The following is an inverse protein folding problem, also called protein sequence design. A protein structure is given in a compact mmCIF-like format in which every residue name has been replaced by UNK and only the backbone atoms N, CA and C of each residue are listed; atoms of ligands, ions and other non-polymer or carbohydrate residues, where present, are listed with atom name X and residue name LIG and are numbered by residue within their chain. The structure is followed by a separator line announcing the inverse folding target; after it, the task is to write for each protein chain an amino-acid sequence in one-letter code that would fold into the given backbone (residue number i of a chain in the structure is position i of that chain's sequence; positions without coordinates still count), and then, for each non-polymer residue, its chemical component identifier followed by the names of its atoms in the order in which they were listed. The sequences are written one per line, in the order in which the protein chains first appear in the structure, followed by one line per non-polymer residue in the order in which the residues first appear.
data_IF_488042720389
#
_entry.id   IF_488042720389
#
_cell.length_a   1.000
_cell.length_b   1.000
_cell.length_c   1.000
_cell.angle_alpha   90.00
_cell.angle_beta   90.00
_cell.angle_gamma   90.00
#
_symmetry.space_group_name_H-M   'P 1'
#
loop_
_entity.id
_entity.type
_entity.pdbx_description
1 polymer ?
#
# COMPACT_ATOMS: atom_id res chain seq x y z
N UNK A 1 14.36 -15.23 -9.96
CA UNK A 1 13.76 -14.90 -8.27
C UNK A 1 12.50 -13.82 -8.59
N UNK A 2 11.83 -14.15 -7.91
CA UNK A 2 10.69 -13.20 -7.22
C UNK A 2 11.19 -11.61 -6.57
N UNK A 3 11.17 -10.50 -6.71
CA UNK A 3 11.58 -9.27 -5.86
C UNK A 3 10.70 -9.22 -5.08
N UNK A 4 10.75 -9.04 -3.64
CA UNK A 4 10.59 -8.73 -2.43
C UNK A 4 9.45 -7.45 -2.11
N UNK A 5 7.90 -7.38 -1.70
CA UNK A 5 7.88 -5.89 -1.42
C UNK A 5 9.04 -5.27 -0.48
N UNK A 6 9.59 -6.01 0.75
CA UNK A 6 11.00 -5.57 1.48
C UNK A 6 12.13 -5.04 0.00
N UNK A 7 12.67 -5.69 -0.53
CA UNK A 7 13.78 -5.40 -1.53
C UNK A 7 13.32 -4.37 -2.39
N UNK A 8 12.05 -3.89 -2.60
CA UNK A 8 11.38 -2.59 -3.38
C UNK A 8 11.48 -1.31 -2.51
N UNK A 9 10.86 -1.30 -1.23
CA UNK A 9 11.38 -0.88 -0.07
C UNK A 9 12.35 -0.36 0.10
N UNK A 10 13.10 -0.98 0.24
CA UNK A 10 14.88 -1.03 0.09
C UNK A 10 15.61 -0.24 -0.66
N UNK A 11 14.65 -0.58 -2.35
CA UNK A 11 15.54 0.15 -3.22
C UNK A 11 15.03 1.67 -3.13
N UNK A 12 13.35 2.01 -2.85
CA UNK A 12 12.99 3.50 -2.56
C UNK A 12 14.12 4.02 -1.52
N UNK A 13 14.62 3.44 -0.70
CA UNK A 13 15.32 4.05 1.05
C UNK A 13 16.92 4.83 -0.13
N UNK A 14 17.22 3.60 -0.90
CA UNK A 14 18.71 4.08 -1.64
C UNK A 14 18.19 5.27 -2.76
N UNK A 15 17.42 5.11 -3.35
CA UNK A 15 16.94 6.16 -4.26
C UNK A 15 16.70 7.57 -3.65
N UNK A 16 16.27 7.08 -2.53
CA UNK A 16 15.88 8.48 -1.63
C UNK A 16 17.51 9.23 -1.11
N UNK A 17 18.26 8.17 -0.34
CA UNK A 17 19.19 8.77 -0.05
C UNK A 17 20.38 9.68 -0.99
N UNK A 18 20.27 8.86 -2.42
CA UNK A 18 20.96 9.99 -3.70
C UNK A 18 20.13 10.46 -4.00
N UNK A 19 19.53 10.99 -3.77
CA UNK A 19 18.19 11.82 -4.33
C UNK A 19 18.91 13.82 -4.01
N UNK A 20 19.37 14.06 -3.78
CA UNK A 20 20.31 15.16 -3.94
C UNK A 20 20.58 16.08 -5.19
N UNK A 21 20.01 16.54 -5.01
CA UNK A 21 19.99 17.14 -6.58
C UNK A 21 18.91 16.92 -7.80
N UNK A 22 18.79 15.55 -7.72
CA UNK A 22 18.12 14.70 -8.41
C UNK A 22 16.65 14.12 -8.31
N UNK A 23 15.91 15.00 -9.18
CA UNK A 23 14.14 14.67 -8.89
C UNK A 23 13.88 13.76 -9.53
N UNK A 24 14.46 12.66 -10.65
CA UNK A 24 13.99 11.24 -10.87
C UNK A 24 14.39 10.46 -9.87
N UNK A 25 15.15 11.34 -9.01
CA UNK A 25 15.45 9.44 -7.74
C UNK A 25 14.47 9.55 -6.70
N UNK A 26 14.11 10.97 -6.74
CA UNK A 26 12.88 11.32 -5.78
C UNK A 26 11.60 10.91 -6.32
N UNK A 27 11.25 11.16 -7.56
CA UNK A 27 10.42 10.60 -8.32
C UNK A 27 10.34 9.02 -8.17
N UNK A 28 11.17 8.72 -8.40
CA UNK A 28 11.52 7.22 -8.66
C UNK A 28 11.41 6.30 -6.86
N UNK A 29 11.87 7.09 -5.88
CA UNK A 29 11.78 6.87 -4.50
C UNK A 29 10.29 6.03 -4.42
N UNK A 30 9.36 7.40 -4.93
CA UNK A 30 7.85 7.68 -4.26
C UNK A 30 7.23 6.66 -5.25
N UNK A 31 7.49 6.40 -6.44
CA UNK A 31 7.16 5.29 -7.03
C UNK A 31 7.51 3.67 -6.80
N UNK A 32 8.57 3.63 -6.27
CA UNK A 32 8.48 2.41 -5.26
C UNK A 32 8.28 2.07 -4.31
N UNK A 33 8.25 3.31 -3.48
CA UNK A 33 7.38 3.13 -2.14
C UNK A 33 6.14 2.66 -2.26
N UNK A 34 5.10 3.09 -3.29
CA UNK A 34 4.11 2.92 -3.53
C UNK A 34 4.21 1.21 -3.79
N UNK A 35 4.67 0.98 -4.98
CA UNK A 35 4.64 -0.81 -5.32
C UNK A 35 5.32 -1.62 -4.65
N UNK A 36 5.74 -1.03 -3.04
CA UNK A 36 6.08 -1.98 -2.06
C UNK A 36 5.09 -2.08 -1.21
N UNK A 37 4.00 -0.91 -1.11
CA UNK A 37 3.51 -1.30 -0.04
C UNK A 37 1.86 -1.89 -0.76
N UNK A 38 1.43 -1.40 -1.79
CA UNK A 38 0.73 -2.20 -3.23
C UNK A 38 0.99 -3.76 -2.96
N UNK A 39 2.15 -4.04 -3.35
CA UNK A 39 2.33 -5.49 -3.74
C UNK A 39 2.35 -6.32 -2.37
N UNK A 40 2.90 -5.76 -0.75
CA UNK A 40 2.37 -6.31 0.24
C UNK A 40 1.12 -6.71 0.41
N UNK A 41 0.32 -5.76 -0.02
CA UNK A 41 -0.92 -5.79 0.41
C UNK A 41 -1.81 -6.84 -0.76
N UNK A 42 -1.47 -6.80 -1.73
CA UNK A 42 -2.06 -7.58 -3.06
C UNK A 42 -1.40 -9.45 -2.71
N UNK A 43 -0.53 -9.60 -2.32
CA UNK A 43 -0.18 -10.89 -2.24
C UNK A 43 -0.22 -11.24 -0.54
N UNK A 44 -0.56 -10.40 -0.02
CA UNK A 44 -0.84 -10.82 1.92
C UNK A 44 -2.21 -11.03 2.27
N UNK A 45 -2.94 -9.97 1.66
CA UNK A 45 -3.86 -9.39 2.16
C UNK A 45 -5.33 -9.40 1.25
N UNK A 46 -4.98 -9.93 0.36
CA UNK A 46 -6.39 -10.17 -1.08
C UNK A 46 -6.64 -11.52 -1.05
N UNK A 47 -5.89 -12.74 -0.46
CA UNK A 47 -6.35 -14.01 -0.16
C UNK A 47 -7.25 -13.73 1.12
N UNK A 48 -7.57 -13.00 2.07
CA UNK A 48 -8.30 -13.27 3.08
C UNK A 48 -9.76 -12.00 2.77
N UNK A 49 -9.91 -11.19 1.64
CA UNK A 49 -10.86 -10.34 1.50
C UNK A 49 -12.17 -11.30 0.14
N UNK A 50 -13.31 -10.65 0.75
CA UNK A 50 -14.09 -11.75 -0.06
C UNK A 50 -14.38 -11.31 -0.94
N UNK A 51 -14.15 -12.42 -2.43
CA UNK A 51 -14.32 -12.34 -3.50
C UNK A 51 -15.44 -12.16 -4.31
N UNK A 52 -16.61 -11.75 -3.65
CA UNK A 52 -18.01 -11.45 -3.96
C UNK A 52 -17.74 -9.49 -3.92
N UNK A 53 -16.22 -8.75 -3.79
CA UNK A 53 -16.33 -7.50 -3.80
C UNK A 53 -16.18 -6.91 -5.63
N UNK A 54 -17.31 -6.63 -6.07
CA UNK A 54 -17.98 -5.69 -6.99
C UNK A 54 -16.86 -5.53 -7.92
N UNK A 55 -16.25 -5.81 -9.26
CA UNK A 55 -15.31 -5.12 -10.66
C UNK A 55 -16.44 -3.89 -10.46
N UNK A 56 -15.99 -2.54 -10.18
CA UNK A 56 -16.59 -1.42 -10.63
C UNK A 56 -15.99 -1.45 -11.81
N UNK A 57 -17.08 -1.79 -12.88
CA UNK A 57 -16.54 -2.14 -14.28
C UNK A 57 -15.88 -0.81 -15.04
N UNK A 58 -14.85 -0.85 -15.70
CA UNK A 58 -13.71 0.04 -16.22
C UNK A 58 -12.64 0.78 -15.27
N UNK A 59 -12.88 -0.01 -13.50
CA UNK A 59 -11.78 0.91 -12.52
C UNK A 59 -10.01 -0.17 -13.12
N UNK A 60 -9.06 0.29 -12.79
CA UNK A 60 -7.95 -0.07 -13.01
C UNK A 60 -7.65 -0.85 -11.59
N UNK A 61 -6.75 -1.99 -11.48
CA UNK A 61 -6.58 -2.74 -10.95
C UNK A 61 -5.79 -1.86 -9.22
N UNK A 62 -5.27 -0.59 -9.41
CA UNK A 62 -5.21 -0.50 -8.02
C UNK A 62 -5.91 0.47 -7.22
N UNK A 63 -7.22 0.96 -8.07
CA UNK A 63 -8.57 1.49 -7.54
C UNK A 63 -9.20 -0.02 -6.88
N UNK A 64 -9.21 -1.22 -7.59
CA UNK A 64 -9.88 -2.27 -7.15
C UNK A 64 -9.72 -3.04 -6.26
N UNK A 65 -7.95 -2.97 -5.85
CA UNK A 65 -7.44 -3.55 -4.78
C UNK A 65 -8.11 -2.48 -3.68
N UNK A 66 -7.84 -1.16 -3.42
CA UNK A 66 -7.99 -0.10 -2.42
C UNK A 66 -9.54 -0.15 -2.05
N UNK A 67 -10.57 -0.53 -2.97
CA UNK A 67 -12.06 -0.55 -3.07
C UNK A 67 -12.02 -1.65 -2.14
N UNK A 68 -11.84 -3.31 -2.41
CA UNK A 68 -12.26 -4.32 -1.60
C UNK A 68 -11.63 -4.33 -0.33
N UNK A 69 -10.57 -3.67 0.01
CA UNK A 69 -9.90 -3.29 1.51
C UNK A 69 -10.45 -2.50 2.33
N UNK A 70 -11.55 -1.10 1.80
CA UNK A 70 -12.06 -0.35 1.94
C UNK A 70 -13.40 -0.63 2.35
N UNK A 71 -13.88 -1.93 1.76
CA UNK A 71 -15.19 -2.10 1.78
C UNK A 71 -15.16 -3.39 2.96
N UNK A 72 -13.65 -4.28 3.03
CA UNK A 72 -13.82 -5.14 4.00
C UNK A 72 -13.62 -3.86 5.93
N UNK A 73 -13.14 -3.33 5.72
CA UNK A 73 -12.94 -2.18 6.48
C UNK A 73 -14.23 -0.85 7.20
N UNK A 74 -15.30 -1.02 6.20
CA UNK A 74 -16.02 -0.44 6.60
C UNK A 74 -18.07 -1.52 6.85
N UNK A 75 -17.59 -3.10 6.49
CA UNK A 75 -18.84 -3.37 6.84
C UNK A 75 -19.14 -3.21 8.38
N UNK A 76 -20.12 -2.56 8.37
CA UNK A 76 -21.22 -2.23 9.52
C UNK A 76 -21.91 -3.39 9.98
N UNK A 77 -21.79 -4.26 9.84
CA UNK A 77 -22.69 -5.38 10.58
C UNK A 77 -22.14 -5.97 11.40
N UNK A 78 -20.62 -6.28 11.34
CA UNK A 78 -19.82 -7.53 12.29
C UNK A 78 -18.48 -6.67 12.67
N UNK A 79 -17.57 -6.42 13.23
CA UNK A 79 -16.69 -6.03 13.77
C UNK A 79 -15.45 -7.01 13.27
N UNK A 80 -15.15 -7.20 11.97
CA UNK A 80 -14.10 -8.28 11.46
C UNK A 80 -12.63 -8.11 11.81
N UNK A 81 -12.04 -9.00 12.37
CA UNK A 81 -10.64 -9.41 12.87
C UNK A 81 -9.41 -8.31 11.45
N UNK A 82 -8.58 -7.40 12.18
CA UNK A 82 -8.06 -6.61 11.23
C UNK A 82 -8.52 -5.29 10.85
N UNK A 83 -10.16 -5.01 11.46
CA UNK A 83 -10.29 -4.08 10.66
C UNK A 83 -9.43 -2.62 10.40
N UNK A 84 -9.18 -2.44 11.65
CA UNK A 84 -8.38 -1.28 11.70
C UNK A 84 -7.46 -0.98 11.40
N UNK A 85 -6.82 -2.14 10.40
CA UNK A 85 -5.69 -2.48 10.06
C UNK A 85 -5.75 -1.85 8.52
N UNK A 86 -6.99 -2.78 8.09
CA UNK A 86 -7.45 -2.24 6.77
C UNK A 86 -7.91 -0.84 6.41
N UNK A 87 -8.79 -0.29 7.54
CA UNK A 87 -8.86 0.86 7.36
C UNK A 87 -7.47 1.94 7.19
N UNK A 88 -6.43 1.73 7.80
CA UNK A 88 -5.22 2.43 7.37
C UNK A 88 -4.48 2.16 6.58
N UNK A 89 -4.81 1.08 6.20
CA UNK A 89 -3.71 0.25 4.96
C UNK A 89 -4.80 1.31 3.14
N UNK A 90 -5.89 0.82 3.73
CA UNK A 90 -6.82 1.17 2.49
C UNK A 90 -6.72 2.77 2.17
N UNK A 91 -7.51 3.66 3.36
CA UNK A 91 -6.49 4.92 3.11
C UNK A 91 -5.29 5.21 3.31
N UNK A 92 -4.22 4.90 3.30
CA UNK A 92 -2.94 5.18 3.15
C UNK A 92 -2.59 5.13 1.99
N UNK A 93 -3.16 3.62 1.33
CA UNK A 93 -2.62 3.14 -0.14
C UNK A 93 -3.19 4.51 -1.36
N UNK A 94 -4.37 5.12 -0.83
CA UNK A 94 -5.15 5.97 -1.86
C UNK A 94 -4.38 6.88 -2.10
N UNK A 95 -4.07 7.60 -0.70
CA UNK A 95 -3.46 8.62 -0.70
C UNK A 95 -1.57 8.50 -1.49
N UNK A 96 -1.48 7.19 -1.34
CA UNK A 96 0.16 6.71 -1.81
C UNK A 96 -0.09 6.84 -3.77
N UNK A 97 -1.34 6.27 -4.00
CA UNK A 97 -1.57 6.13 -5.52
C UNK A 97 -1.37 7.45 -5.83
N UNK A 98 -2.03 8.30 -5.85
CA UNK A 98 -2.28 9.76 -6.26
C UNK A 98 -1.02 10.47 -6.32
N UNK A 99 0.18 10.50 -5.13
CA UNK A 99 1.59 10.53 -4.77
C UNK A 99 2.26 9.95 -6.16
N UNK A 100 2.34 8.45 -6.25
CA UNK A 100 3.07 8.12 -7.39
C UNK A 100 2.38 8.40 -8.70
N UNK A 101 1.03 8.85 -9.11
CA UNK A 101 0.87 9.11 -10.18
C UNK A 101 1.46 10.32 -10.58
N UNK A 102 1.92 11.50 -9.74
CA UNK A 102 2.57 12.83 -10.27
C UNK A 102 3.73 12.40 -9.83
N UNK A 103 4.34 11.56 -9.33
CA UNK A 103 5.99 10.91 -9.79
C UNK A 103 6.04 10.28 -11.06
N UNK A 104 5.32 9.69 -11.17
CA UNK A 104 5.28 9.19 -12.52
C UNK A 104 5.02 9.65 -13.92
N UNK A 105 3.80 10.56 -14.18
CA UNK A 105 3.59 11.12 -14.94
C UNK A 105 3.02 12.72 -14.70
N UNK A 106 3.37 13.01 -13.95
CA UNK A 106 3.10 14.40 -13.83
C UNK A 106 4.33 15.67 -13.32
N UNK A 107 5.21 15.44 -14.66
CA UNK A 107 6.40 16.18 -14.72
C UNK A 107 6.34 18.12 -14.87
N UNK A 108 4.94 18.54 -14.79
CA UNK A 108 4.93 20.18 -13.93
C UNK A 108 4.46 20.39 -12.48
N UNK A 109 4.58 19.00 -11.51
CA UNK A 109 4.43 18.85 -10.52
C UNK A 109 6.31 18.71 -9.51
N UNK A 110 6.60 19.71 -8.96
CA UNK A 110 7.71 19.51 -8.37
C UNK A 110 7.82 18.69 -7.24
N UNK A 111 8.89 17.33 -6.99
CA UNK A 111 8.93 16.93 -6.01
C UNK A 111 10.00 16.78 -5.14
N UNK A 112 10.16 17.17 -3.94
CA UNK A 112 11.24 17.07 -2.91
C UNK A 112 11.45 15.92 -2.48
N UNK A 113 12.57 15.94 -1.68
CA UNK A 113 13.25 15.23 -1.20
C UNK A 113 12.28 14.55 0.57
N UNK A 114 11.84 15.36 0.72
CA UNK A 114 10.80 15.29 1.57
C UNK A 114 9.45 14.54 1.56
N UNK A 115 9.07 14.38 0.39
CA UNK A 115 8.29 13.97 -0.15
C UNK A 115 8.41 12.19 -0.76
N UNK A 116 9.61 12.01 -0.93
CA UNK A 116 9.91 10.64 -0.86
C UNK A 116 10.42 9.96 0.53
N UNK A 117 10.83 10.51 1.34
CA UNK A 117 10.87 10.00 2.92
C UNK A 117 9.22 9.75 3.43
N UNK A 118 8.38 10.61 3.04
CA UNK A 118 6.99 10.86 3.22
C UNK A 118 6.59 9.18 3.09
N UNK A 119 6.83 9.49 1.98
CA UNK A 119 6.03 7.80 0.93
C UNK A 119 6.52 6.62 1.74
N UNK A 120 8.26 6.38 1.56
CA UNK A 120 8.75 5.28 2.56
C UNK A 120 7.98 4.95 4.05
N UNK A 121 8.18 6.41 4.30
CA UNK A 121 7.82 5.67 5.53
C UNK A 121 6.14 5.35 5.96
N UNK A 122 5.35 5.97 4.66
CA UNK A 122 4.23 5.60 4.44
C UNK A 122 3.83 3.40 4.56
N UNK A 123 4.78 3.80 3.60
CA UNK A 123 5.20 2.94 2.84
C UNK A 123 5.60 1.33 3.97
N UNK A 124 6.32 1.73 5.22
CA UNK A 124 6.84 0.79 6.01
C UNK A 124 5.50 0.52 6.99
N UNK A 125 4.95 1.92 6.98
CA UNK A 125 3.53 1.90 8.38
C UNK A 125 2.91 1.03 7.51
N UNK A 126 2.82 0.46 6.25
CA UNK A 126 1.81 -0.03 5.40
C UNK A 126 2.15 -1.36 6.14
N UNK A 127 3.69 -1.74 5.63
CA UNK A 127 4.02 -3.17 5.55
C UNK A 127 3.78 -3.68 6.98
N UNK A 128 4.10 -3.07 7.52
CA UNK A 128 3.77 -3.03 9.39
C UNK A 128 2.57 -3.35 9.30
N UNK A 129 1.90 -2.72 8.78
CA UNK A 129 -0.31 -2.98 9.05
C UNK A 129 -0.52 -4.04 8.49
N UNK A 130 -0.03 -4.54 7.38
CA UNK A 130 -0.04 -5.88 6.70
C UNK A 130 0.23 -7.12 7.52
N UNK A 131 1.53 -7.13 8.14
CA UNK A 131 1.50 -8.09 9.48
C UNK A 131 0.59 -7.74 10.42
N UNK A 132 0.07 -7.22 10.96
CA UNK A 132 -0.66 -6.61 12.06
C UNK A 132 -1.97 -7.43 11.85
N UNK A 133 -2.23 -7.21 10.72
CA UNK A 133 -3.50 -7.91 9.98
C UNK A 133 -4.23 -9.18 9.88
N UNK A 134 -2.49 -9.71 9.43
CA UNK A 134 -2.18 -11.45 9.41
C UNK A 134 -2.32 -11.73 10.48
N UNK A 135 -1.77 -11.42 11.59
CA UNK A 135 -2.08 -11.69 12.87
C UNK A 135 -2.70 -11.89 13.71
N UNK A 136 -4.18 -10.82 13.45
CA UNK A 136 -5.01 -10.74 14.03
C UNK A 136 -5.94 -12.08 13.04
N UNK A 137 -5.77 -11.97 12.28
CA UNK A 137 -6.68 -12.97 11.04
C UNK A 137 -6.52 -14.78 12.03
N UNK A 138 -5.39 -14.75 12.14
CA UNK A 138 -4.79 -16.46 12.05
C UNK A 138 -5.02 -16.28 13.99
N UNK A 139 -4.83 -15.17 14.62
CA UNK A 139 -5.36 -15.47 16.22
C UNK A 139 -7.29 -15.72 15.57
N UNK A 140 -7.95 -14.88 15.31
CA UNK A 140 -9.32 -15.57 15.03
C UNK A 140 -9.72 -16.51 14.81
N UNK A 141 -9.09 -17.41 13.82
CA UNK A 141 -9.17 -18.77 13.26
C UNK A 141 -9.21 -19.70 14.30
N UNK A 142 -7.98 -19.64 14.95
CA UNK A 142 -7.42 -20.55 15.80
C UNK A 142 -8.73 -20.37 17.48
N UNK A 143 -8.86 -19.25 17.32
CA UNK A 143 -10.06 -19.15 18.64
C UNK A 143 -11.22 -19.71 18.57
N UNK A 144 -11.79 -19.58 17.03
CA UNK A 144 -12.95 -20.55 16.47
C UNK A 144 -12.69 -21.67 16.06
N UNK A 145 -11.78 -22.62 16.33
CA UNK A 145 -11.62 -24.13 16.30
C UNK A 145 -11.54 -25.21 17.50
#
# INVERSE_FOLDING_TARGET
MAVTPAQILALAEKLAADSEGCEAHVRSAVSRAYYAAFLAVADEITPYLDSQTIRLNGEGTHSQLIGQITAYASTARVIRPGYQEAAYISKTLAKMKLKRVEADYRIDVDLDKDESHKAIDRATRVLESVEKFKARLERANAAGS
#
